data_IF_616280920756
#
_entry.id   IF_616280920756
#
_cell.length_a   1.000
_cell.length_b   1.000
_cell.length_c   1.000
_cell.angle_alpha   90.00
_cell.angle_beta   90.00
_cell.angle_gamma   90.00
#
_symmetry.space_group_name_H-M   'P 1'
#
loop_
_entity.id
_entity.type
_entity.pdbx_description
1 polymer ?
#
# COMPACT_ATOMS: atom_id res chain seq x y z
N UNK A 1 -6.12 -66.19 7.45
CA UNK A 1 -6.29 -64.98 7.77
C UNK A 1 -5.12 -64.63 6.75
N UNK A 2 -5.63 -63.66 5.38
CA UNK A 2 -4.54 -62.76 5.09
C UNK A 2 -3.77 -61.37 5.97
N UNK A 3 -2.88 -61.89 6.27
CA UNK A 3 -1.93 -60.55 7.12
C UNK A 3 -1.79 -59.61 6.05
N UNK A 4 -2.45 -58.76 6.56
CA UNK A 4 -2.04 -57.37 5.77
C UNK A 4 -1.36 -56.31 6.15
N UNK A 5 -1.01 -55.23 5.67
CA UNK A 5 -0.55 -54.35 6.26
C UNK A 5 -0.45 -53.76 7.47
N UNK A 6 -2.04 -53.42 8.16
CA UNK A 6 -2.28 -53.27 9.46
C UNK A 6 -1.87 -54.24 10.12
N UNK A 7 -1.80 -55.43 9.75
CA UNK A 7 -1.39 -56.62 10.77
C UNK A 7 0.27 -56.39 11.48
N UNK A 8 1.17 -56.06 10.51
CA UNK A 8 2.29 -55.71 9.79
C UNK A 8 2.39 -54.65 11.10
N UNK A 9 1.88 -53.47 10.98
CA UNK A 9 2.01 -52.09 11.94
C UNK A 9 1.35 -52.64 12.97
N UNK A 10 0.73 -53.02 13.42
CA UNK A 10 0.24 -53.59 14.91
C UNK A 10 1.66 -54.23 15.33
N UNK A 11 1.56 -55.40 15.15
CA UNK A 11 3.25 -55.95 15.32
C UNK A 11 4.48 -55.41 15.40
N UNK A 12 4.54 -54.41 14.83
CA UNK A 12 5.88 -53.21 14.45
C UNK A 12 5.74 -52.50 16.31
N UNK A 13 4.70 -52.01 16.52
CA UNK A 13 4.52 -50.60 17.71
C UNK A 13 4.23 -51.48 18.73
N UNK A 14 3.72 -52.79 19.04
CA UNK A 14 3.70 -53.79 19.88
C UNK A 14 4.38 -54.28 20.39
N UNK A 15 5.79 -54.44 19.38
CA UNK A 15 6.81 -54.86 19.67
C UNK A 15 8.09 -53.60 19.92
N UNK A 16 7.52 -51.91 19.84
CA UNK A 16 8.48 -50.97 20.10
C UNK A 16 8.74 -51.04 21.64
N UNK A 17 9.46 -50.42 22.09
CA UNK A 17 9.85 -49.99 23.27
C UNK A 17 10.78 -48.83 23.44
N UNK A 18 10.43 -47.62 24.30
CA UNK A 18 11.40 -46.47 24.40
C UNK A 18 11.35 -46.48 25.92
N UNK A 19 13.30 -47.24 25.94
CA UNK A 19 14.23 -47.32 26.85
C UNK A 19 14.86 -45.99 27.80
N UNK A 20 14.89 -45.78 28.47
CA UNK A 20 16.11 -44.43 29.27
C UNK A 20 17.54 -44.75 28.66
N UNK A 21 17.95 -44.05 27.96
CA UNK A 21 19.76 -44.33 27.34
C UNK A 21 20.72 -44.60 28.92
N UNK A 22 20.04 -44.31 29.72
CA UNK A 22 20.62 -45.29 30.95
C UNK A 22 20.85 -46.26 31.51
N UNK A 23 19.87 -46.90 30.72
CA UNK A 23 19.17 -48.58 30.90
C UNK A 23 19.53 -49.50 29.38
N UNK A 24 20.24 -48.88 28.46
CA UNK A 24 20.62 -49.49 27.21
C UNK A 24 21.80 -50.25 27.19
N UNK A 25 22.34 -51.03 28.32
CA UNK A 25 23.37 -52.04 28.17
C UNK A 25 22.76 -53.74 27.71
N UNK A 26 22.02 -53.92 27.79
CA UNK A 26 22.05 -55.22 27.29
C UNK A 26 20.76 -55.40 25.99
N UNK A 27 20.86 -55.34 24.84
CA UNK A 27 20.57 -55.62 23.91
C UNK A 27 20.19 -54.96 22.74
N UNK A 28 19.97 -55.06 21.31
CA UNK A 28 19.30 -54.03 20.16
C UNK A 28 18.00 -53.58 20.60
N UNK A 29 18.16 -52.30 21.22
CA UNK A 29 17.37 -51.11 20.96
C UNK A 29 16.17 -50.98 19.91
N UNK A 30 14.88 -51.71 19.89
CA UNK A 30 13.96 -51.52 18.91
C UNK A 30 12.54 -50.39 19.79
N UNK A 31 12.74 -49.09 18.96
CA UNK A 31 12.10 -48.40 19.76
C UNK A 31 11.16 -47.67 18.67
N UNK A 32 10.89 -46.63 18.26
CA UNK A 32 10.34 -45.81 17.50
C UNK A 32 11.26 -45.39 16.34
N UNK A 33 12.72 -44.96 16.77
CA UNK A 33 13.51 -44.61 15.55
C UNK A 33 13.75 -46.04 14.77
N UNK A 34 13.89 -46.90 15.08
CA UNK A 34 13.89 -48.54 14.23
C UNK A 34 12.64 -48.57 13.41
N UNK A 35 11.15 -48.06 13.50
CA UNK A 35 10.64 -48.08 13.26
C UNK A 35 10.27 -47.28 12.16
N UNK A 36 10.80 -46.18 12.13
CA UNK A 36 10.50 -44.59 11.66
C UNK A 36 11.26 -44.88 10.11
N UNK A 37 12.48 -45.49 10.43
CA UNK A 37 13.57 -46.55 9.39
C UNK A 37 12.91 -47.28 8.49
N UNK A 38 12.24 -48.35 8.77
CA UNK A 38 11.52 -49.24 8.55
C UNK A 38 10.53 -48.66 7.45
N UNK A 39 9.74 -47.86 8.31
CA UNK A 39 8.90 -47.01 7.05
C UNK A 39 9.28 -46.53 6.13
N UNK A 40 10.89 -45.58 5.99
CA UNK A 40 11.24 -44.74 5.31
C UNK A 40 11.79 -45.95 3.99
N UNK A 41 12.33 -47.17 4.26
CA UNK A 41 12.45 -48.16 3.56
C UNK A 41 11.31 -48.44 2.45
N UNK A 42 10.57 -48.81 3.83
CA UNK A 42 9.31 -49.25 3.03
C UNK A 42 8.53 -48.19 1.59
N UNK A 43 8.62 -46.78 2.13
CA UNK A 43 8.68 -45.81 0.96
C UNK A 43 9.05 -45.95 -0.32
N UNK A 44 10.74 -45.89 0.12
CA UNK A 44 11.37 -46.06 -1.00
C UNK A 44 11.62 -47.19 -1.66
N UNK A 45 11.11 -48.70 -1.66
CA UNK A 45 11.00 -50.10 -2.07
C UNK A 45 9.72 -50.03 -3.24
N UNK A 46 8.40 -49.79 -2.49
CA UNK A 46 7.05 -49.57 -2.55
C UNK A 46 6.46 -48.61 -3.09
N UNK A 47 6.72 -47.74 -2.71
CA UNK A 47 6.02 -46.11 -3.12
C UNK A 47 6.75 -45.34 -3.72
N UNK A 48 7.47 -46.01 -4.57
CA UNK A 48 8.51 -44.81 -5.97
C UNK A 48 7.59 -43.95 -6.47
N UNK A 49 8.18 -42.81 -6.37
CA UNK A 49 7.72 -41.56 -6.86
C UNK A 49 7.42 -41.74 -8.45
N UNK A 50 5.48 -41.82 -8.69
CA UNK A 50 5.39 -42.20 -10.06
C UNK A 50 4.54 -42.90 -10.31
N UNK A 51 4.73 -43.77 -9.58
CA UNK A 51 3.44 -45.34 -10.06
C UNK A 51 2.59 -45.21 -8.84
N UNK A 52 2.65 -44.33 -7.80
CA UNK A 52 1.54 -44.85 -6.75
C UNK A 52 0.23 -44.13 -7.08
N UNK A 53 0.09 -42.93 -7.87
CA UNK A 53 -1.52 -42.70 -8.23
C UNK A 53 -2.35 -43.72 -8.98
N UNK A 54 -2.14 -44.86 -9.50
CA UNK A 54 -2.59 -45.60 -10.02
C UNK A 54 -3.91 -46.41 -9.39
N UNK A 55 -3.82 -46.43 -8.03
CA UNK A 55 -4.48 -47.39 -7.31
C UNK A 55 -4.51 -46.98 -6.09
N UNK A 56 -4.69 -45.59 -5.54
CA UNK A 56 -5.01 -44.79 -4.51
C UNK A 56 -3.98 -45.71 -3.33
N UNK A 57 -2.92 -46.71 -3.87
CA UNK A 57 -2.06 -46.74 -2.47
C UNK A 57 -1.23 -45.70 -1.86
N UNK A 58 -1.37 -44.15 -2.32
CA UNK A 58 -0.75 -43.16 -1.31
C UNK A 58 -1.25 -42.89 0.09
N UNK A 59 -2.63 -43.55 0.08
CA UNK A 59 -3.23 -43.51 1.62
C UNK A 59 -2.66 -44.30 2.50
N UNK A 60 -2.07 -45.55 2.01
CA UNK A 60 -1.40 -46.20 3.21
C UNK A 60 -0.30 -45.69 3.54
N UNK A 61 0.70 -45.41 2.70
CA UNK A 61 1.97 -44.43 3.01
C UNK A 61 2.03 -43.21 3.77
N UNK A 62 1.16 -42.54 3.83
CA UNK A 62 0.43 -41.56 4.16
C UNK A 62 -0.21 -42.07 5.59
N UNK A 63 -0.73 -43.16 6.14
CA UNK A 63 -1.29 -43.39 7.46
C UNK A 63 0.21 -44.25 7.82
N UNK A 64 0.72 -45.15 7.61
CA UNK A 64 2.15 -45.28 8.02
C UNK A 64 2.84 -44.06 8.53
N UNK A 65 3.23 -43.20 7.87
CA UNK A 65 3.94 -41.81 8.24
C UNK A 65 3.31 -41.64 9.25
N UNK A 66 2.42 -41.35 9.60
CA UNK A 66 1.29 -40.22 10.69
C UNK A 66 1.38 -41.68 11.54
N UNK A 67 1.61 -42.89 11.58
CA UNK A 67 1.69 -43.64 12.94
C UNK A 67 3.22 -43.47 12.98
N UNK A 68 4.10 -43.55 12.45
CA UNK A 68 5.19 -43.76 13.05
C UNK A 68 5.56 -42.18 13.52
N UNK A 69 4.90 -41.24 13.82
CA UNK A 69 4.98 -40.10 14.08
C UNK A 69 5.85 -39.03 13.21
N UNK A 70 6.17 -39.32 11.87
CA UNK A 70 6.68 -38.48 10.93
C UNK A 70 5.83 -37.53 10.19
N UNK A 71 5.88 -37.00 10.88
CA UNK A 71 4.38 -35.96 10.79
C UNK A 71 5.09 -34.71 9.35
N UNK A 72 6.04 -34.29 9.53
CA UNK A 72 6.12 -33.56 8.59
C UNK A 72 6.50 -33.98 7.13
N UNK A 73 7.17 -35.35 6.75
CA UNK A 73 7.29 -35.93 5.96
C UNK A 73 6.29 -36.52 5.43
N UNK A 74 4.99 -36.77 6.56
CA UNK A 74 3.33 -37.41 5.70
C UNK A 74 2.69 -36.07 5.20
N UNK A 75 3.10 -34.97 5.76
CA UNK A 75 2.35 -33.75 4.72
C UNK A 75 2.58 -33.35 4.08
N UNK A 76 4.25 -33.46 3.82
CA UNK A 76 5.17 -33.18 2.23
C UNK A 76 4.39 -34.12 0.93
N UNK A 77 4.57 -35.60 1.43
CA UNK A 77 4.17 -36.79 0.76
C UNK A 77 3.28 -36.57 0.26
N UNK A 78 2.21 -36.04 1.38
CA UNK A 78 0.64 -36.16 1.16
C UNK A 78 0.33 -34.87 0.12
N UNK A 79 1.31 -33.88 -0.04
CA UNK A 79 0.75 -32.46 -0.81
C UNK A 79 0.90 -32.69 -2.16
N UNK A 80 2.09 -33.83 -2.48
CA UNK A 80 2.07 -34.06 -3.77
C UNK A 80 1.02 -35.41 -4.48
N UNK A 81 0.18 -35.42 -3.95
CA UNK A 81 -0.94 -36.34 -4.19
C UNK A 81 -2.39 -35.57 -4.25
N UNK A 82 -2.88 -34.61 -2.69
CA UNK A 82 -3.92 -34.66 -2.55
C UNK A 82 -3.24 -33.19 -1.50
N UNK A 83 -2.88 -32.06 -2.30
CA UNK A 83 -2.70 -30.81 -1.99
C UNK A 83 -4.07 -30.34 -0.72
N UNK A 84 -5.13 -30.24 -0.88
CA UNK A 84 -5.99 -29.91 -0.17
C UNK A 84 -6.34 -30.72 1.51
N UNK A 85 -6.10 -31.93 1.32
CA UNK A 85 -5.74 -32.80 2.45
C UNK A 85 -4.48 -32.48 3.54
N UNK A 86 -3.29 -32.45 2.30
CA UNK A 86 -2.20 -32.19 3.08
C UNK A 86 -2.06 -30.90 4.04
N UNK A 87 -2.66 -30.05 3.72
CA UNK A 87 -3.24 -28.35 4.06
C UNK A 87 -4.52 -28.86 5.32
N UNK A 88 -5.20 -28.79 5.23
CA UNK A 88 -6.28 -29.41 6.38
C UNK A 88 -5.49 -30.44 7.46
N UNK A 89 -4.35 -31.61 7.27
CA UNK A 89 -3.63 -32.42 8.35
C UNK A 89 -2.48 -31.48 8.76
N UNK A 90 -2.25 -30.88 7.76
CA UNK A 90 -1.09 -30.07 8.42
C UNK A 90 -1.90 -29.14 9.39
N UNK A 91 -3.10 -28.24 9.48
CA UNK A 91 -3.64 -27.50 9.95
C UNK A 91 -3.78 -27.97 11.64
N UNK A 92 -4.44 -29.26 11.20
CA UNK A 92 -4.81 -30.40 12.57
C UNK A 92 -3.29 -30.43 13.26
N UNK A 93 -2.09 -31.18 12.69
CA UNK A 93 -1.45 -31.13 13.30
C UNK A 93 -0.19 -30.31 14.07
N UNK A 94 -0.54 -28.65 13.55
CA UNK A 94 0.24 -27.88 13.95
C UNK A 94 -0.86 -27.12 14.99
N UNK A 95 -2.01 -27.24 15.36
CA UNK A 95 -2.93 -27.22 16.15
C UNK A 95 -2.49 -27.85 17.38
N UNK A 96 -2.11 -29.26 17.43
CA UNK A 96 -1.43 -29.37 18.66
C UNK A 96 -0.20 -29.82 18.98
N UNK A 97 0.64 -28.81 18.44
CA UNK A 97 2.19 -29.04 18.28
C UNK A 97 2.89 -30.01 17.92
N UNK A 98 2.34 -30.91 17.49
CA UNK A 98 2.61 -32.07 16.84
C UNK A 98 3.47 -31.52 15.19
N UNK A 99 3.80 -30.44 14.74
CA UNK A 99 3.85 -30.32 13.28
C UNK A 99 5.41 -29.38 13.41
N UNK A 100 6.56 -29.87 13.47
CA UNK A 100 7.97 -28.82 13.75
C UNK A 100 8.10 -28.34 12.33
N UNK A 101 7.68 -26.64 12.52
CA UNK A 101 7.62 -25.56 11.64
C UNK A 101 9.14 -24.74 11.34
N UNK A 102 9.20 -24.32 9.94
CA UNK A 102 10.71 -23.71 9.50
C UNK A 102 10.61 -22.36 9.41
N UNK A 103 11.36 -21.41 9.71
CA UNK A 103 11.18 -19.96 9.53
C UNK A 103 11.15 -19.74 8.33
N UNK A 104 10.15 -18.60 8.05
CA UNK A 104 9.73 -18.46 6.23
C UNK A 104 10.65 -17.95 5.18
N UNK A 105 11.65 -16.84 6.30
CA UNK A 105 12.44 -16.02 5.74
C UNK A 105 13.78 -16.94 5.34
N UNK A 106 13.72 -18.10 5.88
CA UNK A 106 14.82 -19.09 5.50
C UNK A 106 14.76 -19.91 4.96
N UNK A 107 13.62 -20.54 4.64
CA UNK A 107 13.02 -21.49 4.13
C UNK A 107 12.61 -21.40 2.49
N UNK A 108 11.96 -19.87 1.81
CA UNK A 108 12.00 -19.38 1.05
C UNK A 108 10.31 -20.72 0.64
N UNK A 109 10.50 -21.03 -0.88
CA UNK A 109 9.49 -21.57 -1.27
C UNK A 109 9.40 -22.79 -1.12
N UNK A 110 10.63 -23.78 -0.61
CA UNK A 110 10.61 -24.97 -0.07
C UNK A 110 9.58 -25.50 0.86
N UNK A 111 8.81 -26.49 0.38
CA UNK A 111 7.55 -26.92 1.57
C UNK A 111 8.49 -27.84 3.04
N UNK A 112 9.47 -28.56 2.40
CA UNK A 112 10.25 -29.46 3.52
C UNK A 112 11.78 -29.34 3.54
N UNK A 113 11.84 -28.50 4.84
CA UNK A 113 13.49 -28.61 4.80
C UNK A 113 13.78 -29.25 6.44
N UNK A 114 15.50 -29.01 6.57
CA UNK A 114 15.81 -29.96 7.79
C UNK A 114 16.39 -28.61 8.52
N UNK A 115 16.26 -28.87 9.75
CA UNK A 115 16.58 -28.41 11.18
C UNK A 115 18.38 -28.51 10.98
N UNK A 116 19.43 -27.89 11.25
CA UNK A 116 20.74 -28.32 11.59
C UNK A 116 21.17 -29.29 12.66
N UNK A 117 20.09 -30.17 13.12
CA UNK A 117 20.00 -31.42 13.48
C UNK A 117 19.64 -32.12 12.53
N UNK A 118 18.98 -31.86 11.67
CA UNK A 118 18.89 -33.11 10.12
C UNK A 118 17.29 -33.32 10.72
N UNK A 119 16.44 -32.73 11.55
CA UNK A 119 15.25 -32.74 11.87
C UNK A 119 14.41 -32.08 10.43
N UNK A 120 13.42 -32.42 10.39
CA UNK A 120 12.51 -32.28 8.77
C UNK A 120 11.97 -30.80 9.93
N UNK A 121 11.21 -29.88 8.95
CA UNK A 121 10.11 -29.28 9.19
C UNK A 121 9.68 -28.27 8.25
N UNK A 122 8.51 -28.13 8.22
CA UNK A 122 7.72 -27.43 7.17
C UNK A 122 7.53 -26.36 7.24
N UNK A 123 7.28 -25.81 5.95
CA UNK A 123 6.98 -24.14 5.46
C UNK A 123 5.90 -23.88 5.73
N UNK A 124 4.94 -23.82 7.18
CA UNK A 124 3.59 -23.75 7.14
C UNK A 124 3.19 -22.65 6.77
N UNK A 125 3.57 -21.18 6.84
CA UNK A 125 3.43 -19.94 6.29
C UNK A 125 3.68 -20.40 4.98
N UNK A 126 4.16 -21.17 4.03
CA UNK A 126 3.84 -21.21 2.81
C UNK A 126 3.11 -22.41 2.26
N UNK A 127 2.60 -22.86 3.24
CA UNK A 127 1.77 -24.07 2.81
C UNK A 127 0.11 -23.21 2.77
N UNK A 128 0.04 -22.62 4.16
CA UNK A 128 -1.32 -21.81 3.99
C UNK A 128 -1.54 -20.72 2.83
N UNK A 129 -0.19 -19.75 2.50
CA UNK A 129 -0.32 -18.51 1.40
C UNK A 129 -0.44 -19.01 -0.04
N UNK A 130 0.30 -20.63 -0.40
CA UNK A 130 -0.07 -21.23 -1.42
C UNK A 130 -1.48 -21.44 -1.97
N UNK A 131 -2.21 -22.48 -0.72
CA UNK A 131 -3.52 -22.80 -0.67
C UNK A 131 -4.03 -21.94 -1.13
N UNK A 132 -4.28 -20.33 -0.08
CA UNK A 132 -5.06 -19.56 -0.37
C UNK A 132 -4.81 -18.70 -1.68
N UNK A 133 -4.04 -18.96 -2.45
CA UNK A 133 -3.96 -18.32 -3.89
C UNK A 133 -5.19 -18.97 -4.81
N UNK A 134 -5.13 -20.30 -4.41
CA UNK A 134 -6.62 -20.88 -5.02
C UNK A 134 -8.19 -20.11 -5.25
N UNK A 135 -8.36 -19.62 -4.40
CA UNK A 135 -9.86 -18.82 -3.66
C UNK A 135 -9.60 -17.08 -3.17
N UNK A 136 -8.80 -16.37 -2.81
CA UNK A 136 -8.78 -15.54 -2.08
C UNK A 136 -9.29 -14.70 -2.80
N UNK A 137 -9.17 -14.36 -4.32
CA UNK A 137 -9.73 -13.48 -5.00
C UNK A 137 -11.25 -13.10 -4.74
N UNK A 138 -11.69 -14.50 -4.93
CA UNK A 138 -13.54 -15.07 -4.76
C UNK A 138 -14.19 -15.22 -3.42
N UNK A 139 -13.34 -15.12 -2.51
CA UNK A 139 -13.75 -15.22 -1.28
C UNK A 139 -12.72 -14.72 0.12
N UNK A 140 -12.74 -13.37 0.43
CA UNK A 140 -11.81 -12.99 1.20
C UNK A 140 -11.52 -13.37 2.24
N UNK A 141 -12.96 -13.27 2.92
CA UNK A 141 -13.23 -13.90 4.59
C UNK A 141 -12.72 -15.19 4.60
N UNK A 142 -12.59 -16.20 4.34
CA UNK A 142 -12.36 -17.52 3.69
C UNK A 142 -10.71 -17.51 3.84
N UNK A 143 -10.12 -16.58 3.07
CA UNK A 143 -8.74 -16.40 3.00
C UNK A 143 -8.25 -15.76 4.40
N UNK A 144 -8.99 -15.04 5.04
CA UNK A 144 -8.63 -14.00 6.68
C UNK A 144 -8.56 -15.50 7.47
N UNK A 145 -9.43 -16.19 7.19
CA UNK A 145 -9.47 -17.51 8.10
C UNK A 145 -8.18 -18.48 8.15
N UNK A 146 -8.26 -18.75 7.11
CA UNK A 146 -6.66 -19.45 6.89
C UNK A 146 -5.35 -18.85 6.86
N UNK A 147 -5.04 -17.37 6.86
CA UNK A 147 -4.08 -16.74 7.02
C UNK A 147 -3.37 -16.37 9.02
N UNK A 148 -4.71 -16.62 9.70
CA UNK A 148 -4.62 -16.57 11.21
C UNK A 148 -4.49 -17.88 11.56
N UNK A 149 -4.09 -18.87 11.13
CA UNK A 149 -3.71 -20.20 11.40
C UNK A 149 -2.07 -19.76 11.41
N UNK A 150 -1.58 -19.00 10.65
CA UNK A 150 0.28 -18.78 10.79
C UNK A 150 0.57 -18.88 12.39
N UNK A 151 -0.47 -17.65 12.83
CA UNK A 151 0.21 -17.67 14.62
C UNK A 151 -0.24 -18.80 15.16
N UNK A 152 -0.78 -19.90 14.88
CA UNK A 152 -0.93 -21.11 15.70
C UNK A 152 0.92 -21.40 16.43
N UNK A 153 1.83 -20.90 15.73
CA UNK A 153 2.91 -21.31 15.92
C UNK A 153 3.69 -20.08 16.46
N UNK A 154 2.95 -19.04 17.01
CA UNK A 154 3.43 -17.79 17.64
C UNK A 154 3.75 -18.00 19.28
N UNK A 155 3.33 -19.17 19.70
CA UNK A 155 4.09 -19.41 20.78
C UNK A 155 5.09 -20.53 21.07
N UNK A 156 5.79 -20.61 20.06
CA UNK A 156 7.43 -21.24 19.90
C UNK A 156 8.06 -19.81 20.37
N UNK A 157 8.99 -20.76 21.70
CA UNK A 157 9.87 -19.90 22.06
C UNK A 157 11.20 -19.34 21.14
N UNK A 158 11.34 -17.83 21.97
CA UNK A 158 12.57 -17.12 20.48
C UNK A 158 12.07 -16.46 19.63
N UNK A 159 12.82 -16.30 18.85
CA UNK A 159 12.60 -15.52 17.33
C UNK A 159 11.58 -16.28 16.58
N UNK A 160 11.48 -17.81 16.53
CA UNK A 160 10.81 -18.35 15.86
C UNK A 160 9.66 -18.09 15.92
N UNK A 161 8.85 -17.82 16.87
CA UNK A 161 7.81 -17.79 17.41
C UNK A 161 6.70 -16.35 17.00
N UNK A 162 8.03 -15.43 17.21
CA UNK A 162 7.82 -13.86 16.24
C UNK A 162 7.90 -13.58 14.90
N UNK A 163 8.86 -14.19 14.59
CA UNK A 163 8.57 -14.53 12.77
C UNK A 163 7.47 -14.87 12.51
N UNK A 164 7.22 -16.00 12.71
CA UNK A 164 5.42 -16.75 12.70
C UNK A 164 4.71 -15.37 12.77
N UNK A 165 4.33 -14.69 13.57
CA UNK A 165 3.41 -13.79 13.98
C UNK A 165 3.62 -12.66 12.86
N UNK A 166 5.09 -12.20 12.68
CA UNK A 166 5.38 -11.35 11.36
C UNK A 166 4.90 -11.35 10.41
N UNK A 167 5.27 -13.01 10.08
CA UNK A 167 5.05 -13.32 8.42
C UNK A 167 3.58 -13.51 8.46
N UNK A 168 2.61 -13.76 9.18
CA UNK A 168 0.95 -13.80 9.32
C UNK A 168 0.61 -12.41 8.88
N UNK A 169 1.43 -11.47 9.98
CA UNK A 169 0.62 -9.77 9.38
C UNK A 169 1.18 -9.20 8.01
N UNK A 170 2.48 -9.27 7.68
CA UNK A 170 2.58 -9.58 6.34
C UNK A 170 2.49 -9.96 5.15
N UNK A 171 1.57 -11.15 5.21
CA UNK A 171 0.57 -11.70 4.17
C UNK A 171 -0.43 -11.47 4.66
N UNK A 172 -1.20 -10.71 5.88
CA UNK A 172 -2.38 -9.98 5.56
C UNK A 172 -2.38 -8.55 5.10
N UNK A 173 -1.23 -8.03 5.14
CA UNK A 173 -0.67 -6.56 4.43
C UNK A 173 -1.05 -6.60 2.79
N UNK A 174 0.14 -7.44 2.51
CA UNK A 174 0.21 -8.08 1.02
C UNK A 174 -1.35 -8.19 0.48
N UNK A 175 -2.06 -9.00 1.09
CA UNK A 175 -3.23 -9.89 1.16
C UNK A 175 -4.60 -8.33 0.55
N UNK A 176 -4.38 -7.39 1.78
CA UNK A 176 -5.61 -6.21 1.74
C UNK A 176 -5.25 -5.28 0.91
N UNK A 177 -3.67 -5.26 -0.22
CA UNK A 177 -3.37 -4.49 -1.15
C UNK A 177 -3.43 -4.95 -2.48
N UNK A 178 -3.70 -6.46 -2.88
CA UNK A 178 -4.11 -7.37 -3.65
C UNK A 178 -5.19 -7.26 -3.91
N UNK A 179 -6.52 -7.33 -2.80
CA UNK A 179 -7.65 -7.34 -2.98
C UNK A 179 -8.30 -5.92 -3.47
N UNK A 180 -8.10 -5.60 -2.71
CA UNK A 180 -8.55 -3.71 -2.43
C UNK A 180 -9.65 -3.46 -1.99
N UNK A 181 -10.70 -4.85 -0.94
CA UNK A 181 -11.14 -4.79 -0.78
C UNK A 181 -11.27 -4.46 0.86
N UNK A 182 -10.96 -3.78 0.81
CA UNK A 182 -10.61 -2.89 2.17
C UNK A 182 -11.64 -2.46 3.13
N UNK A 183 -12.86 -2.62 2.86
CA UNK A 183 -14.18 -2.09 3.55
C UNK A 183 -14.28 -3.21 4.47
N UNK A 184 -14.30 -4.79 3.69
CA UNK A 184 -14.91 -6.41 4.10
C UNK A 184 -13.52 -6.65 5.03
N UNK A 185 -12.34 -5.96 4.53
CA UNK A 185 -10.89 -6.73 5.44
C UNK A 185 -10.66 -5.93 6.26
N UNK A 186 -10.63 -4.38 6.75
CA UNK A 186 -10.26 -3.54 7.28
C UNK A 186 -11.71 -2.90 8.48
N UNK A 187 -12.72 -3.01 8.09
CA UNK A 187 -14.14 -2.25 8.25
C UNK A 187 -14.27 -1.29 7.61
N UNK A 188 -14.88 -0.13 8.34
CA UNK A 188 -15.75 0.80 7.40
C UNK A 188 -16.36 1.96 8.68
N UNK A 189 -15.72 3.19 8.31
CA UNK A 189 -15.97 4.15 9.32
C UNK A 189 -17.70 4.87 8.82
N UNK A 190 -18.84 4.77 9.60
CA UNK A 190 -19.99 5.14 9.13
C UNK A 190 -19.79 7.20 9.18
N UNK A 191 -21.05 7.87 8.48
CA UNK A 191 -20.98 9.14 8.73
C UNK A 191 -21.06 9.84 10.64
N UNK A 192 -21.61 8.55 10.93
CA UNK A 192 -21.71 8.89 12.30
C UNK A 192 -20.29 8.48 13.27
N UNK A 193 -18.98 8.00 12.82
CA UNK A 193 -18.45 7.98 13.43
C UNK A 193 -18.07 6.74 13.74
N UNK A 194 -19.27 5.78 13.71
CA UNK A 194 -19.21 4.02 14.55
C UNK A 194 -18.10 3.27 13.21
N UNK A 195 -17.44 2.67 13.94
CA UNK A 195 -16.72 1.89 13.01
C UNK A 195 -16.76 0.59 12.94
N UNK A 196 -17.21 0.07 11.92
CA UNK A 196 -17.41 -1.40 11.54
C UNK A 196 -16.56 -2.14 11.52
N UNK A 197 -16.16 -3.18 12.50
CA UNK A 197 -15.24 -4.20 11.86
C UNK A 197 -14.87 -5.10 10.72
N UNK A 198 -14.12 -4.95 10.56
CA UNK A 198 -13.84 -5.70 9.05
C UNK A 198 -13.27 -7.50 9.35
N UNK A 199 -13.03 -8.30 8.84
CA UNK A 199 -12.84 -9.46 8.98
C UNK A 199 -11.91 -9.86 9.82
N UNK A 200 -10.74 -8.99 9.50
CA UNK A 200 -9.41 -9.14 10.32
C UNK A 200 -9.58 -8.95 11.45
N UNK A 201 -10.15 -7.59 11.77
CA UNK A 201 -10.42 -6.83 12.93
C UNK A 201 -11.15 -7.97 14.03
N UNK A 202 -12.18 -8.18 13.20
CA UNK A 202 -12.75 -9.65 13.84
C UNK A 202 -11.98 -10.57 14.52
N UNK A 203 -10.91 -11.30 14.04
CA UNK A 203 -10.01 -12.11 14.20
C UNK A 203 -8.80 -11.33 15.34
N UNK A 204 -8.62 -10.46 15.64
CA UNK A 204 -7.41 -9.76 16.08
C UNK A 204 -6.90 -10.54 17.65
N UNK A 205 -8.08 -11.50 18.51
CA UNK A 205 -6.67 -12.18 19.51
C UNK A 205 -6.02 -13.33 19.29
N UNK A 206 -6.52 -13.26 17.54
CA UNK A 206 -6.24 -15.04 16.60
C UNK A 206 -4.64 -14.86 16.36
N UNK A 207 -4.31 -13.44 15.54
CA UNK A 207 -3.28 -12.61 15.03
C UNK A 207 -2.07 -12.12 15.78
N UNK A 208 -2.69 -12.70 17.32
CA UNK A 208 -1.92 -12.11 18.58
C UNK A 208 -1.67 -10.45 18.47
N UNK A 209 -2.65 -9.51 18.48
CA UNK A 209 -2.63 -8.59 18.50
C UNK A 209 -3.85 -8.17 19.87
N UNK A 210 -3.53 -7.43 20.93
CA UNK A 210 -3.92 -7.21 21.92
C UNK A 210 -5.79 -6.32 21.63
N UNK A 211 -5.15 -5.18 20.83
CA UNK A 211 -6.33 -4.35 20.77
C UNK A 211 -6.42 -3.13 19.30
N UNK A 212 -7.17 -2.81 18.79
CA UNK A 212 -7.61 -1.99 17.76
C UNK A 212 -6.76 -1.07 17.76
N UNK A 213 -6.03 -0.15 18.69
CA UNK A 213 -4.80 0.56 18.33
C UNK A 213 -3.33 -0.41 17.68
N UNK A 214 -3.33 -1.08 18.30
CA UNK A 214 -2.43 -2.19 17.71
C UNK A 214 -2.67 -2.50 16.02
N UNK A 215 -3.76 -3.05 15.91
CA UNK A 215 -4.01 -3.15 14.54
C UNK A 215 -4.23 -2.35 13.12
N UNK A 216 -4.84 -0.80 13.91
CA UNK A 216 -4.65 0.23 13.25
C UNK A 216 -2.75 0.36 12.59
N UNK A 217 -2.02 0.85 13.30
CA UNK A 217 -0.36 0.81 13.76
C UNK A 217 -0.33 -0.51 12.60
N UNK A 218 0.07 -1.65 13.28
CA UNK A 218 0.55 -2.57 12.34
C UNK A 218 0.55 -3.35 11.34
N UNK A 219 -1.48 -3.52 10.79
CA UNK A 219 -2.05 -3.66 9.53
C UNK A 219 -2.55 -2.39 8.90
N UNK A 220 -2.91 -1.78 9.10
CA UNK A 220 -3.98 -0.58 8.33
C UNK A 220 -2.30 0.37 8.13
N UNK A 221 -1.83 0.77 9.23
CA UNK A 221 -0.61 2.35 8.58
C UNK A 221 0.19 1.18 7.77
N UNK A 222 0.87 0.42 8.15
CA UNK A 222 1.76 -0.35 7.45
C UNK A 222 1.17 -0.78 5.89
N UNK A 223 0.39 -0.80 5.97
CA UNK A 223 -0.53 -1.35 4.35
C UNK A 223 -0.63 -0.06 3.58
N UNK A 224 -0.87 0.76 4.28
CA UNK A 224 -0.90 2.65 3.91
C UNK A 224 0.36 3.12 3.38
N UNK A 225 1.34 2.39 4.29
CA UNK A 225 2.83 3.34 3.96
C UNK A 225 3.51 2.49 2.73
N UNK A 226 2.94 0.55 2.57
CA UNK A 226 3.73 0.03 1.39
C UNK A 226 2.59 0.52 0.01
N UNK A 227 1.34 0.84 0.03
CA UNK A 227 0.62 1.50 -0.91
C UNK A 227 1.48 3.07 -1.47
N UNK A 228 1.83 3.47 -0.40
CA UNK A 228 2.69 4.96 -0.77
C UNK A 228 3.46 4.71 -1.31
N UNK A 229 4.51 4.09 -0.76
CA UNK A 229 6.06 3.74 -1.30
C UNK A 229 5.76 2.65 -3.45
N UNK A 230 4.75 1.77 -3.26
CA UNK A 230 4.27 1.78 -4.49
C UNK A 230 3.84 3.00 -5.71
N UNK A 231 3.53 4.40 -4.61
CA UNK A 231 2.89 5.12 -5.48
C UNK A 231 1.30 5.36 -5.87
N UNK A 232 0.88 4.04 -5.35
CA UNK A 232 -0.65 3.64 -4.62
C UNK A 232 -1.45 4.97 -4.23
N UNK A 233 -1.40 6.12 -4.80
CA UNK A 233 -2.23 7.50 -3.84
C UNK A 233 -3.16 6.99 -3.28
N UNK A 234 -4.02 6.25 -4.35
CA UNK A 234 -5.76 6.68 -3.93
C UNK A 234 -5.70 5.28 -3.08
N UNK A 235 -5.36 4.13 -3.10
CA UNK A 235 -5.09 2.77 -1.89
C UNK A 235 -4.55 3.09 -0.86
N UNK A 236 -2.93 4.24 -0.46
CA UNK A 236 -2.73 4.64 0.55
C UNK A 236 -3.43 6.09 1.08
N UNK A 237 -4.38 6.96 0.61
CA UNK A 237 -5.00 7.81 1.15
C UNK A 237 -6.43 7.10 1.50
N UNK A 238 -7.04 6.08 1.38
CA UNK A 238 -8.21 4.96 1.96
C UNK A 238 -7.36 4.15 2.94
N UNK A 239 -6.65 3.55 2.97
CA UNK A 239 -6.03 3.04 4.11
C UNK A 239 -5.50 4.02 5.11
N UNK A 240 -4.89 5.02 5.16
CA UNK A 240 -4.44 6.06 6.36
C UNK A 240 -6.05 6.55 6.72
N UNK A 241 -6.67 7.09 5.96
CA UNK A 241 -8.33 7.53 6.43
C UNK A 241 -8.81 6.31 7.32
N UNK A 242 -8.95 4.95 7.19
CA UNK A 242 -9.55 3.98 7.83
C UNK A 242 -8.18 3.73 9.00
N UNK A 243 -7.23 4.01 9.00
CA UNK A 243 -6.19 4.23 10.10
C UNK A 243 -6.18 5.27 11.21
N UNK A 244 -7.15 6.07 10.63
CA UNK A 244 -8.05 6.96 11.62
C UNK A 244 -6.51 8.43 11.70
N UNK A 245 -5.97 7.96 10.38
CA UNK A 245 -4.97 9.09 10.55
C UNK A 245 -4.80 10.38 9.52
N UNK A 246 -5.71 10.73 10.10
CA UNK A 246 -6.07 12.25 8.94
C UNK A 246 -5.20 12.77 8.14
N UNK A 247 -4.07 13.44 9.12
CA UNK A 247 -3.23 14.51 8.35
C UNK A 247 -1.88 13.32 7.80
N UNK A 248 -1.69 12.18 7.83
CA UNK A 248 -1.36 11.89 6.55
C UNK A 248 -1.98 11.58 5.71
N UNK A 249 -3.07 11.41 5.47
CA UNK A 249 -3.69 11.70 4.52
C UNK A 249 -3.85 13.20 3.40
N UNK A 250 -4.11 14.06 4.15
CA UNK A 250 -3.43 15.24 3.95
C UNK A 250 -1.92 15.14 2.99
N UNK A 251 -0.94 15.17 3.89
CA UNK A 251 0.30 15.28 3.19
C UNK A 251 0.47 14.21 2.37
N UNK A 252 -0.29 13.12 2.01
CA UNK A 252 -0.01 12.59 0.47
C UNK A 252 -0.86 13.16 -0.68
N UNK A 253 -1.86 13.71 0.17
CA UNK A 253 -2.64 14.39 -1.30
C UNK A 253 -1.95 15.95 -1.35
N UNK A 254 -0.93 16.41 -0.37
CA UNK A 254 -0.47 17.85 -0.70
C UNK A 254 0.60 17.24 -2.10
N UNK A 255 1.51 16.02 -1.50
CA UNK A 255 2.70 15.54 -2.46
C UNK A 255 1.99 15.39 -4.00
N UNK A 256 1.27 14.49 -3.54
CA UNK A 256 0.12 14.15 -5.37
C UNK A 256 0.35 15.18 -6.29
N UNK A 257 -0.75 16.36 -5.25
CA UNK A 257 -1.38 18.01 -5.95
C UNK A 257 -0.24 18.39 -6.69
N UNK A 258 1.06 18.87 -5.46
CA UNK A 258 2.30 19.55 -5.89
C UNK A 258 2.62 18.91 -7.00
N UNK A 259 3.02 17.47 -6.96
CA UNK A 259 3.39 16.61 -8.42
C UNK A 259 2.87 17.52 -9.58
N UNK A 260 1.40 16.96 -9.68
CA UNK A 260 0.47 17.53 -10.73
C UNK A 260 0.50 18.99 -11.24
N UNK A 261 1.03 19.85 -9.79
CA UNK A 261 0.73 21.46 -10.19
C UNK A 261 2.10 21.49 -11.18
N UNK A 262 3.34 20.34 -10.94
CA UNK A 262 5.00 20.70 -11.61
C UNK A 262 4.65 20.05 -12.87
N UNK A 263 3.81 19.28 -13.29
CA UNK A 263 3.42 19.10 -14.66
C UNK A 263 3.33 19.90 -15.59
N UNK A 264 4.43 20.03 -17.02
CA UNK A 264 4.08 20.57 -17.57
C UNK A 264 2.83 21.22 -18.39
N UNK A 265 2.68 22.55 -19.04
CA UNK A 265 1.41 23.02 -20.01
C UNK A 265 1.43 22.03 -21.16
N UNK A 266 0.12 21.57 -21.32
CA UNK A 266 -0.06 20.70 -22.46
C UNK A 266 0.71 19.30 -22.55
N UNK A 267 1.11 18.68 -21.13
CA UNK A 267 1.98 17.22 -21.81
C UNK A 267 0.60 15.91 -21.22
N UNK A 268 -0.80 16.47 -21.39
CA UNK A 268 -1.80 16.31 -20.83
C UNK A 268 -2.63 15.78 -21.95
N UNK A 269 -2.09 15.41 -23.10
CA UNK A 269 -3.22 15.24 -24.09
C UNK A 269 -2.88 13.45 -24.36
N UNK A 270 -2.22 12.80 -23.37
CA UNK A 270 -2.65 11.29 -23.56
C UNK A 270 -2.42 11.12 -21.68
N UNK A 271 -3.51 10.79 -21.15
CA UNK A 271 -4.81 9.51 -20.67
C UNK A 271 -5.90 9.88 -19.71
N UNK A 272 -7.14 9.76 -20.67
CA UNK A 272 -8.33 9.98 -20.00
C UNK A 272 -9.06 9.37 -21.15
N UNK A 273 -8.95 7.88 -21.29
CA UNK A 273 -10.61 7.35 -21.88
C UNK A 273 -11.44 7.21 -20.88
N UNK A 274 -12.27 7.77 -20.98
CA UNK A 274 -13.82 7.29 -20.04
C UNK A 274 -13.82 6.14 -20.28
N UNK A 275 -14.04 4.65 -19.16
CA UNK A 275 -14.07 3.51 -19.25
C UNK A 275 -15.38 3.53 -19.01
N UNK A 276 -16.00 3.44 -20.27
CA UNK A 276 -17.46 3.04 -19.67
C UNK A 276 -17.80 2.05 -18.84
N UNK A 277 -18.55 1.53 -18.45
CA UNK A 277 -19.01 0.29 -17.93
C UNK A 277 -18.49 -0.17 -16.03
N UNK A 278 -19.41 0.23 -15.29
CA UNK A 278 -19.60 -0.40 -13.93
C UNK A 278 -21.23 0.34 -13.18
N UNK A 279 -21.83 -0.33 -13.17
CA UNK A 279 -23.29 -0.23 -12.89
C UNK A 279 -23.76 0.44 -11.74
N UNK A 280 -24.56 1.60 -11.62
CA UNK A 280 -25.13 2.43 -10.53
C UNK A 280 -25.69 1.36 -10.05
N UNK A 281 -24.55 1.22 -8.82
CA UNK A 281 -25.81 0.99 -7.51
C UNK A 281 -25.71 2.22 -6.69
N UNK A 282 -27.02 2.13 -6.15
CA UNK A 282 -27.41 3.51 -5.19
C UNK A 282 -26.61 3.24 -3.73
N UNK A 283 -25.55 4.00 -3.90
CA UNK A 283 -24.65 3.38 -2.22
C UNK A 283 -24.81 4.86 -1.91
N UNK A 284 -24.42 5.10 -0.52
CA UNK A 284 -24.78 6.76 -0.01
C UNK A 284 -23.30 7.53 -0.49
N UNK A 285 -23.36 8.49 -0.92
CA UNK A 285 -22.63 9.53 -1.65
C UNK A 285 -21.50 9.85 -0.29
N UNK A 286 -21.64 9.45 1.15
CA UNK A 286 -20.96 9.38 2.20
C UNK A 286 -19.89 8.23 2.52
N UNK A 287 -20.11 7.05 2.14
CA UNK A 287 -19.23 5.82 2.07
C UNK A 287 -18.01 5.96 1.53
N UNK A 288 -16.63 5.60 2.27
CA UNK A 288 -15.48 5.39 1.72
C UNK A 288 -15.40 4.99 0.29
N UNK A 289 -15.97 3.81 0.09
CA UNK A 289 -16.32 3.11 -1.38
C UNK A 289 -16.10 4.01 -2.61
N UNK A 290 -16.49 5.19 -2.61
CA UNK A 290 -17.08 6.01 -3.40
C UNK A 290 -15.49 7.00 -3.46
N UNK A 291 -14.38 6.59 -2.76
CA UNK A 291 -12.62 6.83 -3.21
C UNK A 291 -11.55 6.34 -3.91
N UNK A 292 -12.20 4.88 -3.84
CA UNK A 292 -11.18 4.09 -4.78
C UNK A 292 -11.69 4.43 -6.07
N UNK A 293 -12.83 4.62 -6.73
CA UNK A 293 -12.68 4.81 -8.14
C UNK A 293 -12.06 6.08 -8.59
N UNK A 294 -11.62 7.03 -7.64
CA UNK A 294 -10.92 8.39 -8.16
C UNK A 294 -9.62 8.14 -8.49
N UNK A 295 -9.41 8.02 -9.80
CA UNK A 295 -7.77 7.94 -10.35
C UNK A 295 -7.33 9.46 -10.19
N UNK A 296 -7.96 10.48 -10.42
CA UNK A 296 -7.16 11.60 -10.42
C UNK A 296 -7.01 12.24 -9.26
N UNK A 297 -6.22 12.97 -9.05
CA UNK A 297 -5.46 13.06 -7.01
C UNK A 297 -6.28 14.53 -7.25
N UNK A 298 -6.37 15.23 -8.28
CA UNK A 298 -7.47 16.81 -8.03
C UNK A 298 -8.85 16.41 -7.39
N UNK A 299 -9.57 15.53 -7.84
CA UNK A 299 -11.17 15.11 -7.17
C UNK A 299 -10.56 13.94 -6.23
N UNK A 300 -9.66 13.68 -5.95
CA UNK A 300 -9.39 12.84 -4.47
C UNK A 300 -9.36 13.77 -3.47
N UNK A 301 -8.53 14.65 -3.75
CA UNK A 301 -8.05 16.14 -2.99
C UNK A 301 -9.39 16.68 -2.59
N UNK A 302 -10.43 16.99 -4.00
CA UNK A 302 -11.47 18.26 -3.51
C UNK A 302 -12.65 16.78 -2.37
N UNK A 303 -12.55 15.67 -2.79
CA UNK A 303 -13.53 15.01 -2.36
C UNK A 303 -13.38 15.10 -0.65
N UNK A 304 -12.04 14.80 -0.23
CA UNK A 304 -11.59 14.40 0.79
C UNK A 304 -10.97 15.33 1.89
N UNK A 305 -10.54 16.69 1.28
CA UNK A 305 -10.77 18.05 1.94
C UNK A 305 -12.62 18.68 2.07
N UNK A 306 -13.02 18.32 1.57
CA UNK A 306 -14.51 18.86 1.53
C UNK A 306 -14.87 17.70 2.62
N UNK A 307 -15.18 16.59 2.80
CA UNK A 307 -15.48 15.27 3.87
C UNK A 307 -14.90 16.43 4.96
N UNK A 308 -13.24 16.80 5.24
CA UNK A 308 -12.65 16.98 6.50
C UNK A 308 -13.08 18.17 6.79
N UNK A 309 -13.17 18.98 6.33
CA UNK A 309 -13.63 20.89 6.23
C UNK A 309 -15.01 20.69 6.83
N UNK A 310 -15.95 20.09 6.42
CA UNK A 310 -17.27 20.18 7.25
C UNK A 310 -17.79 19.47 8.18
N UNK A 311 -16.51 18.18 9.02
CA UNK A 311 -16.64 17.95 9.81
C UNK A 311 -16.16 17.58 10.95
N UNK A 312 -16.72 18.56 12.02
CA UNK A 312 -15.36 19.04 13.55
C UNK A 312 -14.47 18.13 13.59
N UNK A 313 -15.07 16.48 13.89
CA UNK A 313 -13.93 16.20 14.22
C UNK A 313 -12.75 15.80 13.43
N UNK A 314 -13.10 15.69 12.26
CA UNK A 314 -11.61 15.72 11.30
C UNK A 314 -10.96 16.95 11.34
N UNK A 315 -11.51 17.92 11.15
CA UNK A 315 -10.81 19.23 10.99
C UNK A 315 -9.75 19.28 12.19
N UNK A 316 -10.21 18.66 13.48
CA UNK A 316 -9.22 19.19 14.82
C UNK A 316 -8.30 18.43 14.68
N UNK A 317 -8.12 17.15 14.00
CA UNK A 317 -7.05 15.96 13.87
C UNK A 317 -5.95 16.50 12.92
N UNK A 318 -6.58 17.54 11.65
CA UNK A 318 -5.42 17.65 10.99
C UNK A 318 -4.27 19.12 11.46
N UNK A 319 -3.34 18.75 11.00
CA UNK A 319 -2.22 20.21 11.27
C UNK A 319 -2.77 21.54 9.96
N UNK A 320 -3.14 22.54 11.06
CA UNK A 320 -3.49 23.89 10.29
C UNK A 320 -2.44 24.02 8.67
N UNK A 321 -1.24 23.61 9.23
CA UNK A 321 -0.49 24.02 8.13
C UNK A 321 -0.70 22.90 6.39
N UNK A 322 -1.08 21.75 6.89
CA UNK A 322 -1.03 21.02 5.73
C UNK A 322 -2.12 21.04 4.93
N UNK A 323 -3.44 21.59 5.99
CA UNK A 323 -5.06 22.05 5.58
C UNK A 323 -4.77 22.98 4.07
N UNK A 324 -4.28 24.19 5.35
CA UNK A 324 -4.17 25.51 4.38
C UNK A 324 -2.95 25.07 2.70
N UNK A 325 -1.98 23.90 3.39
CA UNK A 325 -1.24 24.33 1.92
C UNK A 325 -2.03 23.19 0.73
N UNK A 326 -2.71 22.17 1.12
CA UNK A 326 -3.90 21.42 0.08
C UNK A 326 -4.79 22.26 -0.43
N UNK A 327 -5.73 23.55 0.44
CA UNK A 327 -6.36 24.32 0.22
C UNK A 327 -5.54 25.22 -1.21
N UNK A 328 -4.07 26.03 -0.85
CA UNK A 328 -3.70 26.54 -1.45
C UNK A 328 -3.28 25.85 -3.08
N UNK A 329 -2.88 24.31 -2.84
CA UNK A 329 -2.04 23.93 -4.19
C UNK A 329 -3.97 23.43 -4.51
N UNK A 330 -5.10 23.22 -4.71
CA UNK A 330 -6.51 23.14 -5.09
C UNK A 330 -6.41 24.54 -6.16
N UNK A 331 -6.28 25.28 -5.50
CA UNK A 331 -6.14 26.53 -5.94
C UNK A 331 -5.21 26.65 -7.25
N UNK A 332 -3.84 26.42 -6.78
CA UNK A 332 -2.80 26.20 -8.05
C UNK A 332 -3.37 25.20 -9.21
N UNK A 333 -4.12 24.25 -9.07
CA UNK A 333 -4.43 23.60 -9.95
C UNK A 333 -5.59 23.92 -10.73
N UNK A 334 -6.25 24.89 -10.30
CA UNK A 334 -7.77 25.68 -10.82
C UNK A 334 -6.77 26.85 -11.50
N UNK A 335 -6.02 27.77 -10.89
CA UNK A 335 -5.26 28.58 -11.90
C UNK A 335 -4.23 27.45 -13.13
N UNK A 336 -3.89 26.72 -13.33
CA UNK A 336 -3.56 26.13 -14.27
C UNK A 336 -4.19 25.45 -15.13
N UNK A 337 -5.31 25.13 -14.99
CA UNK A 337 -6.50 24.88 -15.72
C UNK A 337 -7.37 25.87 -16.19
N UNK A 338 -7.31 27.17 -16.51
CA UNK A 338 -7.69 28.68 -16.86
C UNK A 338 -6.52 28.45 -17.55
N UNK A 339 -5.13 28.94 -17.29
CA UNK A 339 -4.25 28.82 -18.31
C UNK A 339 -4.10 27.47 -19.48
N UNK A 340 -4.22 26.78 -19.39
CA UNK A 340 -4.25 25.56 -20.10
C UNK A 340 -5.57 25.66 -21.25
N UNK A 341 -6.56 26.79 -20.41
CA UNK A 341 -8.10 26.96 -21.31
C UNK A 341 -7.49 28.46 -22.25
N UNK A 342 -6.55 28.68 -22.01
CA UNK A 342 -6.43 30.00 -22.92
C UNK A 342 -7.17 31.55 -21.53
N UNK A 343 -7.50 31.24 -20.56
CA UNK A 343 -8.29 32.73 -19.94
C UNK A 343 -7.28 33.17 -19.34
N UNK A 344 -6.17 34.07 -20.28
CA UNK A 344 -5.65 34.64 -19.10
C UNK A 344 -5.43 35.64 -17.91
N UNK A 345 -6.82 36.45 -18.29
CA UNK A 345 -6.80 37.32 -17.16
C UNK A 345 -7.67 36.78 -15.94
N UNK A 346 -8.63 35.88 -16.12
CA UNK A 346 -8.83 35.11 -14.96
C UNK A 346 -7.95 34.27 -14.41
N UNK A 347 -6.72 33.41 -15.09
CA UNK A 347 -5.84 32.74 -14.74
C UNK A 347 -4.81 33.81 -13.80
N UNK A 348 -4.85 35.12 -14.23
CA UNK A 348 -3.96 36.06 -13.78
C UNK A 348 -4.66 36.83 -12.30
N UNK A 349 -5.71 36.31 -12.32
CA UNK A 349 -6.51 37.29 -11.06
C UNK A 349 -6.82 35.66 -9.96
N UNK A 350 -6.62 34.70 -10.63
CA UNK A 350 -6.49 33.35 -9.52
C UNK A 350 -5.04 33.50 -8.85
N UNK A 351 -4.24 33.84 -10.16
CA UNK A 351 -2.14 33.56 -9.60
C UNK A 351 -2.09 34.81 -8.57
N UNK A 352 -3.13 35.38 -8.64
CA UNK A 352 -2.71 37.24 -7.71
C UNK A 352 -3.66 36.77 -6.37
N UNK A 353 -4.84 36.13 -6.35
CA UNK A 353 -5.62 35.73 -5.11
C UNK A 353 -4.67 34.84 -4.37
N UNK A 354 -3.92 34.01 -5.20
CA UNK A 354 -3.22 33.30 -4.15
C UNK A 354 -1.85 33.84 -2.95
N UNK A 355 -1.87 35.16 -3.45
CA UNK A 355 -0.69 35.83 -2.72
C UNK A 355 0.66 35.34 -2.80
N UNK A 356 1.38 34.65 -3.28
CA UNK A 356 2.60 34.24 -3.17
C UNK A 356 3.32 34.65 -3.85
N UNK A 357 3.15 35.01 -5.34
CA UNK A 357 3.99 36.20 -6.19
C UNK A 357 3.68 37.84 -6.11
N UNK A 358 4.35 38.69 -6.19
CA UNK A 358 4.19 40.01 -5.71
C UNK A 358 3.60 41.02 -7.02
N UNK A 359 2.64 40.27 -7.47
CA UNK A 359 1.77 40.96 -8.64
C UNK A 359 1.51 42.68 -8.58
N UNK A 360 0.83 42.67 -7.75
CA UNK A 360 0.63 44.13 -7.17
C UNK A 360 1.72 45.02 -6.46
N UNK A 361 2.93 44.45 -6.67
CA UNK A 361 3.78 45.08 -6.16
C UNK A 361 4.13 46.77 -7.03
N UNK A 362 3.71 47.01 -7.99
CA UNK A 362 3.83 48.36 -8.85
C UNK A 362 5.28 49.09 -8.27
N UNK A 363 5.82 48.06 -8.67
CA UNK A 363 7.88 48.62 -8.59
C UNK A 363 8.02 49.08 -7.26
N UNK A 364 7.35 48.67 -5.99
CA UNK A 364 7.80 48.29 -4.81
C UNK A 364 8.45 47.40 -3.90
N UNK A 365 10.16 47.83 -3.83
CA UNK A 365 11.34 47.08 -3.55
C UNK A 365 10.71 46.19 -2.56
N UNK A 366 10.38 47.17 -1.20
CA UNK A 366 10.02 46.79 0.04
C UNK A 366 9.14 45.66 0.14
N UNK A 367 7.99 45.83 -1.05
CA UNK A 367 6.93 44.77 -0.90
C UNK A 367 7.21 43.56 -1.67
N UNK A 368 8.52 43.62 -2.50
CA UNK A 368 8.63 42.57 -3.53
C UNK A 368 9.79 41.76 -2.27
N UNK A 369 10.62 42.58 -1.40
CA UNK A 369 11.19 41.53 -0.32
C UNK A 369 10.44 41.49 0.41
N UNK A 370 9.21 41.44 1.10
CA UNK A 370 8.40 40.60 2.16
C UNK A 370 7.61 39.72 1.98
N UNK A 371 7.40 39.58 0.09
CA UNK A 371 6.94 38.47 -0.37
C UNK A 371 8.09 37.70 -0.55
N UNK A 372 9.65 37.94 -0.71
CA UNK A 372 10.54 37.10 -1.06
C UNK A 372 10.52 36.61 0.55
N UNK A 373 10.62 36.97 2.12
CA UNK A 373 11.01 36.69 3.11
C UNK A 373 9.04 35.66 3.30
N UNK A 374 8.24 35.89 3.20
CA UNK A 374 7.01 35.14 2.62
C UNK A 374 7.16 33.72 2.27
N UNK A 375 7.57 33.96 0.94
CA UNK A 375 7.31 32.88 0.11
C UNK A 375 9.10 31.56 0.55
N UNK A 376 9.66 31.76 1.44
CA UNK A 376 10.72 31.28 2.52
C UNK A 376 10.10 30.51 3.48
N UNK A 377 9.33 31.14 3.85
CA UNK A 377 7.97 30.44 5.10
C UNK A 377 7.25 29.50 4.80
N UNK A 378 7.04 29.22 2.97
CA UNK A 378 6.35 28.25 2.53
C UNK A 378 6.34 26.91 2.46
N UNK A 379 5.95 26.01 2.89
CA UNK A 379 5.92 24.66 2.83
C UNK A 379 6.66 24.16 1.77
N UNK A 380 7.39 22.99 1.84
CA UNK A 380 8.25 22.76 0.58
C UNK A 380 7.38 22.26 -0.87
N UNK A 381 6.02 21.41 -0.29
CA UNK A 381 5.29 21.18 -1.39
C UNK A 381 4.57 22.30 -2.06
N UNK A 382 4.67 23.41 -1.35
CA UNK A 382 4.08 24.72 -2.20
C UNK A 382 5.46 25.65 -2.78
N UNK A 383 6.65 25.79 -2.30
CA UNK A 383 7.55 26.61 -2.56
C UNK A 383 8.37 25.89 -3.88
N UNK A 384 8.15 24.61 -3.93
CA UNK A 384 9.01 23.73 -5.33
C UNK A 384 7.83 24.47 -6.07
N UNK A 385 7.05 24.58 -6.37
CA UNK A 385 5.98 25.16 -7.52
C UNK A 385 6.03 26.76 -8.02
N UNK A 386 6.72 27.54 -7.32
CA UNK A 386 7.11 28.70 -7.54
C UNK A 386 7.81 29.16 -8.87
N UNK A 387 8.44 28.50 -9.14
CA UNK A 387 8.78 28.77 -10.39
C UNK A 387 7.80 28.19 -12.02
N UNK A 388 6.88 27.55 -11.19
CA UNK A 388 5.71 27.03 -12.60
C UNK A 388 4.75 28.21 -12.31
N UNK A 389 4.53 28.30 -11.10
CA UNK A 389 3.86 29.89 -11.27
C UNK A 389 3.60 31.23 -11.64
N UNK A 390 5.48 31.29 -11.66
CA UNK A 390 6.26 32.48 -12.53
C UNK A 390 5.73 32.34 -14.12
N UNK A 391 6.27 31.17 -14.18
CA UNK A 391 6.16 31.17 -15.85
C UNK A 391 4.84 31.10 -16.53
N UNK A 392 3.75 30.88 -15.58
CA UNK A 392 2.23 31.10 -15.54
C UNK A 392 1.85 32.54 -15.88
N UNK A 393 2.14 33.30 -14.84
CA UNK A 393 2.18 34.79 -14.90
C UNK A 393 2.45 35.43 -16.12
N UNK A 394 4.12 34.98 -16.19
CA UNK A 394 4.66 35.70 -17.30
C UNK A 394 3.82 35.75 -18.97
N UNK A 395 3.54 34.17 -18.86
CA UNK A 395 2.43 33.67 -19.80
C UNK A 395 1.49 34.49 -20.37
N UNK A 396 0.50 34.34 -19.02
CA UNK A 396 -0.53 35.01 -19.09
C UNK A 396 -0.12 36.36 -19.25
N UNK A 397 0.30 37.71 -18.65
CA UNK A 397 0.78 38.91 -18.87
C UNK A 397 0.82 38.62 -20.54
N UNK A 398 2.03 38.18 -21.05
CA UNK A 398 2.24 38.34 -22.73
C UNK A 398 1.24 38.12 -23.62
N UNK A 399 0.68 37.12 -23.34
CA UNK A 399 -0.53 36.91 -23.90
C UNK A 399 -1.70 37.60 -23.83
N UNK A 400 -1.80 37.84 -22.69
CA UNK A 400 -2.84 39.83 -22.36
C UNK A 400 -2.77 40.65 -23.33
N UNK A 401 -1.48 41.27 -23.05
CA UNK A 401 -0.40 42.38 -23.74
C UNK A 401 -0.45 42.16 -25.28
N UNK A 402 -0.07 40.95 -25.99
CA UNK A 402 -0.52 41.00 -26.92
C UNK A 402 -2.31 40.90 -27.71
N UNK A 403 -3.20 40.43 -27.23
CA UNK A 403 -4.57 40.77 -27.04
C UNK A 403 -4.51 42.21 -26.89
N UNK A 404 -4.14 42.78 -25.99
CA UNK A 404 -4.35 44.26 -26.19
C UNK A 404 -3.79 45.05 -27.13
N UNK A 405 -2.95 44.71 -27.56
CA UNK A 405 -2.15 45.85 -28.71
C UNK A 405 -2.60 45.63 -29.91
N UNK A 406 -2.72 43.85 -30.30
CA UNK A 406 -3.92 43.82 -31.16
C UNK A 406 -5.17 44.45 -32.12
N UNK A 407 -6.19 44.72 -30.79
CA UNK A 407 -7.12 45.75 -30.72
C UNK A 407 -7.68 46.77 -31.65
N UNK A 408 -8.74 46.52 -32.91
CA UNK A 408 -8.55 47.53 -33.61
C UNK A 408 -8.79 48.96 -33.74
N UNK A 409 -8.94 49.09 -32.25
CA UNK A 409 -8.86 50.65 -32.00
C UNK A 409 -7.87 50.99 -30.66
N UNK A 410 -7.21 51.59 -31.16
CA UNK A 410 -6.42 52.16 -29.80
C UNK A 410 -7.02 52.99 -28.76
N UNK A 411 -6.80 53.03 -27.38
CA UNK A 411 -7.63 53.75 -25.81
C UNK A 411 -6.44 54.11 -25.17
N UNK A 412 -6.17 54.68 -24.83
CA UNK A 412 -5.27 55.60 -23.84
C UNK A 412 -5.56 54.01 -22.46
N UNK A 413 -6.37 53.85 -22.58
CA UNK A 413 -6.64 53.03 -20.98
C UNK A 413 -6.17 51.52 -20.98
N UNK A 414 -6.69 51.08 -22.24
CA UNK A 414 -5.68 49.39 -23.21
C UNK A 414 -4.24 49.82 -22.88
N UNK A 415 -3.86 51.27 -23.36
CA UNK A 415 -2.07 51.08 -23.43
C UNK A 415 -1.72 51.06 -21.82
N UNK A 416 -2.79 51.98 -21.02
CA UNK A 416 -2.17 52.20 -19.39
C UNK A 416 -2.25 50.71 -18.63
N UNK A 417 -3.41 49.73 -19.04
CA UNK A 417 -3.58 48.49 -18.82
C UNK A 417 -1.81 47.31 -19.13
N UNK A 418 -1.65 47.64 -20.43
CA UNK A 418 -0.77 46.96 -20.96
C UNK A 418 0.75 47.63 -20.37
N UNK A 419 1.02 49.00 -20.24
CA UNK A 419 1.71 49.41 -18.97
C UNK A 419 1.74 48.82 -17.55
N UNK A 420 0.90 48.53 -17.20
CA UNK A 420 0.55 47.97 -15.38
C UNK A 420 1.48 46.51 -15.61
N UNK A 421 0.39 46.02 -16.67
CA UNK A 421 1.35 44.14 -17.07
C UNK A 421 2.70 44.12 -17.34
N UNK A 422 3.46 44.85 -18.14
CA UNK A 422 4.84 45.02 -18.60
C UNK A 422 5.30 45.73 -16.70
N UNK A 423 5.01 46.38 -16.04
CA UNK A 423 5.34 46.34 -14.67
C UNK A 423 5.15 45.11 -13.71
N UNK A 424 4.07 44.78 -13.85
CA UNK A 424 3.80 43.50 -12.94
C UNK A 424 5.20 41.91 -13.72
N UNK A 425 5.32 42.08 -15.22
CA UNK A 425 6.41 40.98 -15.15
C UNK A 425 7.77 41.73 -14.76
N UNK A 426 7.93 43.08 -14.67
CA UNK A 426 9.47 43.62 -13.79
C UNK A 426 9.19 43.01 -13.00
N UNK A 427 8.74 43.00 -11.95
CA UNK A 427 8.49 42.63 -10.15
C UNK A 427 8.65 41.31 -10.13
N UNK A 428 7.79 40.94 -10.85
CA UNK A 428 8.03 39.01 -10.73
C UNK A 428 9.38 38.98 -11.19
N UNK A 429 9.95 39.44 -12.42
CA UNK A 429 11.59 39.18 -12.41
C UNK A 429 12.98 39.71 -11.52
N UNK A 430 12.06 40.46 -10.51
CA UNK A 430 12.98 41.16 -9.89
C UNK A 430 12.83 39.97 -8.52
N UNK A 431 11.49 39.42 -8.18
CA UNK A 431 10.97 38.51 -7.52
C UNK A 431 11.94 37.43 -7.75
N UNK A 432 12.07 36.55 -8.83
CA UNK A 432 13.17 35.76 -9.21
C UNK A 432 14.19 35.69 -9.25
N UNK A 433 14.91 36.41 -9.61
CA UNK A 433 16.19 37.49 -8.90
C UNK A 433 16.45 36.56 -7.67
N UNK A 434 15.94 37.07 -6.82
CA UNK A 434 15.84 37.09 -4.99
C UNK A 434 15.87 35.96 -4.42
N UNK A 435 15.22 34.67 -5.49
CA UNK A 435 14.87 33.65 -5.06
C UNK A 435 15.38 32.61 -5.60
N UNK A 436 16.63 32.88 -6.83
CA UNK A 436 16.97 32.25 -8.05
C UNK A 436 17.98 30.79 -7.61
N UNK A 437 18.29 30.98 -5.88
CA UNK A 437 18.61 29.69 -5.66
C UNK A 437 17.51 28.49 -5.22
N UNK A 438 16.47 28.92 -4.83
CA UNK A 438 15.70 27.99 -4.68
C UNK A 438 14.54 27.59 -5.85
N UNK A 439 14.61 28.16 -7.10
CA UNK A 439 14.09 27.85 -8.25
C UNK A 439 15.07 26.41 -8.59
N UNK A 440 14.00 25.26 -9.34
CA UNK A 440 14.53 24.60 -10.40
C UNK A 440 15.84 24.65 -11.05
N UNK A 441 16.80 24.14 -11.26
CA UNK A 441 18.00 24.76 -12.43
C UNK A 441 17.26 24.98 -14.10
N UNK A 442 17.92 25.86 -14.64
CA UNK A 442 16.96 26.16 -16.06
C UNK A 442 15.54 26.82 -15.52
N UNK A 443 14.97 26.72 -14.96
CA UNK A 443 13.81 27.58 -14.53
C UNK A 443 14.09 29.41 -14.94
N UNK A 444 15.24 29.64 -14.32
CA UNK A 444 15.50 30.72 -14.20
C UNK A 444 15.99 31.57 -15.71
N UNK A 445 16.41 30.55 -16.08
CA UNK A 445 16.98 31.17 -17.79
C UNK A 445 15.73 31.10 -18.84
N UNK A 446 14.83 29.95 -18.29
CA UNK A 446 13.82 29.88 -19.16
C UNK A 446 12.72 31.23 -18.98
N UNK A 447 13.20 31.73 -17.41
CA UNK A 447 12.30 32.74 -17.60
C UNK A 447 13.05 34.28 -17.99
N UNK A 448 14.37 33.96 -17.80
CA UNK A 448 14.91 35.46 -18.32
C UNK A 448 15.08 35.34 -19.81
N UNK A 449 14.78 34.24 -20.63
CA UNK A 449 14.39 34.20 -22.24
C UNK A 449 12.92 34.98 -22.17
N UNK A 450 12.38 34.55 -21.47
CA UNK A 450 10.70 34.56 -22.08
C UNK A 450 10.47 36.34 -21.60
N UNK A 451 11.10 36.65 -20.46
CA UNK A 451 11.26 38.36 -19.90
C UNK A 451 11.97 39.11 -21.07
N UNK A 452 12.62 38.42 -21.61
CA UNK A 452 13.41 38.97 -22.67
C UNK A 452 12.81 39.22 -23.72
N UNK A 453 12.06 38.17 -24.74
CA UNK A 453 11.00 38.21 -25.59
C UNK A 453 9.79 39.24 -25.07
N UNK A 454 9.60 39.47 -24.15
CA UNK A 454 8.03 40.56 -23.90
C UNK A 454 9.03 42.31 -23.60
N UNK A 455 10.39 42.12 -23.25
CA UNK A 455 10.62 43.66 -23.41
C UNK A 455 11.04 44.20 -25.38
N UNK A 456 10.93 43.09 -25.94
CA UNK A 456 11.14 43.50 -27.35
C UNK A 456 9.68 43.42 -27.96
N UNK A 457 8.82 43.03 -27.64
CA UNK A 457 6.99 43.42 -27.73
C UNK A 457 6.45 44.57 -26.80
#
# INVERSE_FOLDING_TARGET
MSQGVEDWMWLQFTLARESSRAEEVAGDVFGLQEIQNDISEIGQRIFVKGQEAAAGGYGTFFLLQILGGMFEHAVSYLGNYAPINAVHFGIALDYYGLLRVSDFYTSGEELLSFTTKQLPQINFAFLITQYTREFRAGNVEAAVDYFTLICLNADLPGELGKSQASVCHEALREFILETRDFAKLLGDVKSDGTRIKGAIEQRLKLIKLDNQEEFLKTITTQAAAVADDKGLTADAVLLYHLAEDYDNVIVILNRALSDAVAVNLGSLVHQAKPSAGQQSDTTDAGSSFSLTSVEDPVVLARNMIGLYNTNAMYYQQIHPTNREACGILLRMMDAKRKVEAGKWAQALDELNDLQILPLNARGSLPYIRSATQSFSALPPVIARNGGHLIMWSITCISRERERLQHGVYENDMRQGLADQLLGMAKDLMVFAGMIRLKLLPGVYEALAKAAGDMSVL
#
